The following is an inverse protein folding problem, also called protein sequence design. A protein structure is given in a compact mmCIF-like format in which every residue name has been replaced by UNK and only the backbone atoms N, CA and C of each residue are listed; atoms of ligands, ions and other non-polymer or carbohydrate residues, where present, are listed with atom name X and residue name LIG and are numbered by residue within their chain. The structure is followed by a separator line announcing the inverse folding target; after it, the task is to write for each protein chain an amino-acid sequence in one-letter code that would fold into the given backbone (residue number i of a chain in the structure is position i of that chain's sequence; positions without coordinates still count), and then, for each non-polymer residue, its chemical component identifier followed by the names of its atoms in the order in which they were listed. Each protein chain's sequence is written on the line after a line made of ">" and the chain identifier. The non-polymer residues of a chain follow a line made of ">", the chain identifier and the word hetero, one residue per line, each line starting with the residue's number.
data_IF_432691679404
#
_entry.id   IF_432691679404
#
_cell.length_a   1.000
_cell.length_b   1.000
_cell.length_c   1.000
_cell.angle_alpha   90.00
_cell.angle_beta   90.00
_cell.angle_gamma   90.00
#
_symmetry.space_group_name_H-M   'P 1'
#
loop_
_entity.id
_entity.type
_entity.pdbx_description
1 polymer ?
#
# COMPACT_ATOMS: atom_id res chain seq x y z
N UNK A 1 -57.28 -27.84 43.77
CA UNK A 1 -58.38 -28.36 42.32
C UNK A 1 -58.13 -27.41 41.45
N UNK A 2 -57.39 -28.18 40.00
CA UNK A 2 -56.99 -27.23 38.91
C UNK A 2 -56.01 -27.00 38.97
N UNK A 3 -54.92 -27.39 38.19
CA UNK A 3 -55.20 -28.42 36.75
C UNK A 3 -55.02 -27.52 35.62
N UNK A 4 -53.48 -27.35 35.41
CA UNK A 4 -53.61 -26.65 33.59
C UNK A 4 -52.09 -27.32 33.68
N UNK A 5 -51.62 -28.12 32.60
CA UNK A 5 -50.76 -29.21 31.94
C UNK A 5 -50.18 -28.21 30.80
N UNK A 6 -49.37 -27.79 30.48
CA UNK A 6 -49.02 -27.31 29.14
C UNK A 6 -48.18 -28.20 28.48
N UNK A 7 -48.33 -28.83 27.61
CA UNK A 7 -46.89 -30.07 26.87
C UNK A 7 -46.62 -29.15 26.25
N UNK A 8 -45.09 -28.97 26.27
CA UNK A 8 -44.51 -28.49 24.68
C UNK A 8 -43.82 -29.77 24.15
N UNK A 9 -43.93 -30.32 22.75
CA UNK A 9 -43.62 -30.56 21.86
C UNK A 9 -42.65 -29.84 21.44
N UNK A 10 -41.17 -30.73 21.29
CA UNK A 10 -40.31 -29.79 19.72
C UNK A 10 -38.95 -29.60 20.35
N UNK A 11 -37.87 -30.25 20.38
CA UNK A 11 -36.62 -30.78 21.15
C UNK A 11 -36.05 -32.02 21.11
N UNK A 12 -35.86 -32.33 20.38
CA UNK A 12 -35.18 -34.24 19.84
C UNK A 12 -34.71 -34.25 18.52
N UNK A 13 -34.70 -33.55 17.35
CA UNK A 13 -34.18 -33.69 15.82
C UNK A 13 -33.01 -32.58 15.61
N UNK A 14 -32.51 -31.47 16.24
CA UNK A 14 -31.12 -31.16 16.14
C UNK A 14 -29.77 -31.46 16.49
N UNK A 15 -29.87 -32.89 16.92
CA UNK A 15 -28.79 -33.69 17.33
C UNK A 15 -27.77 -34.36 16.19
N UNK A 16 -28.92 -35.13 15.31
CA UNK A 16 -28.31 -36.01 14.27
C UNK A 16 -28.04 -35.24 13.01
N UNK A 17 -27.61 -33.83 12.44
CA UNK A 17 -27.09 -33.34 11.04
C UNK A 17 -25.66 -32.53 11.72
N UNK A 18 -25.56 -33.06 12.80
CA UNK A 18 -24.16 -32.37 13.34
C UNK A 18 -22.94 -33.31 12.86
N UNK A 19 -23.71 -34.27 13.00
CA UNK A 19 -22.09 -35.28 12.87
C UNK A 19 -21.58 -35.44 11.55
N UNK A 20 -22.16 -35.05 10.17
CA UNK A 20 -21.77 -35.27 8.91
C UNK A 20 -20.95 -34.03 8.25
N UNK A 21 -20.73 -32.80 9.35
CA UNK A 21 -20.37 -32.04 8.47
C UNK A 21 -18.50 -32.09 8.57
N UNK A 22 -18.08 -32.68 9.34
CA UNK A 22 -16.79 -32.64 9.82
C UNK A 22 -16.12 -33.47 9.42
N UNK A 23 -16.52 -33.89 7.63
CA UNK A 23 -14.92 -35.01 6.69
C UNK A 23 -14.73 -33.87 5.34
N UNK A 24 -15.56 -32.75 5.44
CA UNK A 24 -15.30 -32.15 3.72
C UNK A 24 -14.16 -31.13 3.81
N UNK A 25 -13.47 -30.74 5.70
CA UNK A 25 -12.91 -29.75 6.18
C UNK A 25 -11.07 -29.84 5.78
N UNK A 26 -10.72 -30.87 5.30
CA UNK A 26 -9.11 -31.08 5.51
C UNK A 26 -8.38 -31.14 4.15
N UNK A 27 -8.99 -30.43 3.08
CA UNK A 27 -8.77 -29.94 1.83
C UNK A 27 -7.56 -28.61 1.57
N UNK A 28 -8.44 -28.05 2.67
CA UNK A 28 -7.10 -26.71 2.40
C UNK A 28 -6.25 -26.62 2.86
N UNK A 29 -5.38 -27.57 1.74
CA UNK A 29 -3.75 -27.56 1.93
C UNK A 29 -2.91 -26.18 1.71
N UNK A 30 -1.67 -26.43 2.27
CA UNK A 30 -0.86 -25.30 1.57
C UNK A 30 -0.56 -24.60 0.37
N UNK A 31 -0.82 -25.97 -0.53
CA UNK A 31 -1.24 -25.36 -1.86
C UNK A 31 -2.30 -24.30 -2.00
N UNK A 32 -3.11 -24.52 -1.31
CA UNK A 32 -4.39 -23.32 -1.73
C UNK A 32 -4.28 -21.90 -1.51
N UNK A 33 -3.44 -21.94 -0.23
CA UNK A 33 -3.18 -20.66 0.18
C UNK A 33 -1.54 -20.40 -0.64
N UNK A 34 -0.74 -21.43 -0.73
CA UNK A 34 0.83 -20.68 -1.24
C UNK A 34 0.67 -20.25 -2.29
N UNK A 35 -0.27 -21.48 -3.34
CA UNK A 35 -0.18 -21.03 -4.88
C UNK A 35 -0.99 -19.55 -5.10
N UNK A 36 -2.01 -19.14 -5.10
CA UNK A 36 -2.58 -17.74 -5.11
C UNK A 36 -1.58 -16.87 -4.61
N UNK A 37 -0.66 -17.04 -3.17
CA UNK A 37 -0.28 -16.02 -2.38
C UNK A 37 1.31 -15.79 -3.55
N UNK A 38 1.99 -17.04 -4.03
CA UNK A 38 2.95 -17.21 -5.25
C UNK A 38 2.21 -16.06 -6.19
N UNK A 39 1.59 -16.65 -7.12
CA UNK A 39 0.56 -15.83 -8.36
C UNK A 39 0.58 -14.61 -8.19
N UNK A 40 -0.11 -14.26 -7.08
CA UNK A 40 -0.18 -12.96 -6.70
C UNK A 40 0.86 -12.27 -6.33
N UNK A 41 1.99 -12.21 -5.64
CA UNK A 41 3.43 -12.02 -5.45
C UNK A 41 4.05 -11.65 -7.03
N UNK A 42 4.09 -12.66 -7.95
CA UNK A 42 4.57 -12.85 -9.05
C UNK A 42 4.11 -11.26 -10.03
N UNK A 43 2.87 -11.33 -10.19
CA UNK A 43 1.85 -10.42 -11.05
C UNK A 43 1.88 -9.28 -10.84
N UNK A 44 2.18 -8.77 -9.16
CA UNK A 44 2.77 -7.26 -8.34
C UNK A 44 4.56 -7.27 -9.01
N UNK A 45 4.89 -8.53 -8.98
CA UNK A 45 6.38 -8.07 -9.23
C UNK A 45 6.86 -7.50 -10.52
N UNK A 46 5.81 -7.88 -11.36
CA UNK A 46 6.15 -7.74 -13.25
C UNK A 46 5.36 -6.34 -13.32
N UNK A 47 4.25 -6.26 -12.85
CA UNK A 47 3.56 -4.84 -13.15
C UNK A 47 4.10 -3.62 -12.17
N UNK A 48 4.60 -3.91 -10.79
CA UNK A 48 5.89 -2.77 -9.96
C UNK A 48 7.22 -2.57 -10.37
N UNK A 49 7.80 -3.40 -10.80
CA UNK A 49 9.13 -3.26 -10.49
C UNK A 49 9.83 -2.39 -11.47
N UNK A 50 9.53 -2.19 -12.85
CA UNK A 50 9.22 -0.48 -13.66
C UNK A 50 9.56 0.60 -12.66
N UNK A 51 8.44 0.35 -11.72
CA UNK A 51 7.42 1.84 -11.10
C UNK A 51 8.66 1.51 -9.81
N UNK A 52 8.86 0.57 -9.28
CA UNK A 52 10.20 0.72 -8.16
C UNK A 52 11.32 0.70 -8.96
N UNK A 53 12.04 0.74 -9.80
CA UNK A 53 13.30 1.03 -10.12
C UNK A 53 13.37 2.33 -10.50
N UNK A 54 12.05 3.27 -10.91
CA UNK A 54 12.11 4.69 -11.33
C UNK A 54 12.10 5.10 -10.18
N UNK A 55 11.57 5.06 -9.31
CA UNK A 55 11.43 5.55 -7.85
C UNK A 55 12.61 5.80 -7.19
N UNK A 56 13.12 4.57 -7.10
CA UNK A 56 14.65 4.41 -6.79
C UNK A 56 15.54 5.00 -7.26
N UNK A 57 15.39 5.21 -8.59
CA UNK A 57 16.21 6.32 -9.50
C UNK A 57 16.26 7.72 -9.45
N UNK A 58 14.72 8.04 -8.97
CA UNK A 58 13.94 9.20 -8.49
C UNK A 58 15.13 9.84 -7.23
N UNK A 59 14.39 9.06 -6.26
CA UNK A 59 15.27 9.24 -5.13
C UNK A 59 16.90 9.17 -5.26
N UNK A 60 17.70 8.13 -5.59
CA UNK A 60 19.15 7.78 -5.52
C UNK A 60 19.67 9.96 -6.19
N UNK A 61 19.53 9.93 -7.38
CA UNK A 61 19.72 10.72 -8.24
C UNK A 61 18.34 12.76 -8.20
N UNK A 62 17.92 12.56 -7.17
CA UNK A 62 17.14 13.49 -6.65
C UNK A 62 16.41 14.39 -7.75
N UNK A 63 16.07 14.17 -8.70
CA UNK A 63 15.24 13.90 -9.48
C UNK A 63 14.14 14.54 -9.44
N UNK A 64 13.40 15.70 -9.77
CA UNK A 64 12.40 16.57 -9.84
C UNK A 64 11.20 15.52 -10.26
N UNK A 65 11.31 15.16 -11.50
CA UNK A 65 10.17 14.61 -11.90
C UNK A 65 9.88 12.76 -11.89
N UNK A 66 9.19 12.58 -11.26
CA UNK A 66 9.04 10.69 -11.77
C UNK A 66 8.80 10.58 -12.97
N UNK A 67 8.07 10.94 -13.83
CA UNK A 67 7.68 10.93 -15.48
C UNK A 67 8.96 11.13 -16.44
N UNK A 68 10.44 11.12 -15.75
CA UNK A 68 11.37 11.42 -16.13
C UNK A 68 11.84 10.09 -17.65
N UNK A 69 11.88 10.30 -18.51
CA UNK A 69 12.06 8.94 -19.47
C UNK A 69 13.69 8.30 -19.16
N UNK A 70 14.25 9.08 -18.25
CA UNK A 70 15.70 8.38 -17.39
C UNK A 70 15.36 7.74 -16.46
N UNK A 71 14.16 7.76 -15.85
CA UNK A 71 14.19 6.89 -14.44
C UNK A 71 13.39 5.87 -14.92
N UNK A 72 13.25 4.92 -16.24
CA UNK A 72 12.77 3.53 -16.82
C UNK A 72 14.06 3.71 -18.09
N UNK A 73 15.26 3.84 -18.24
CA UNK A 73 16.11 3.29 -18.64
C UNK A 73 16.94 1.92 -19.01
N UNK A 74 16.05 1.31 -17.75
CA UNK A 74 15.94 -0.35 -16.91
C UNK A 74 15.51 -0.85 -16.12
N UNK A 75 13.86 -0.91 -17.01
CA UNK A 75 13.10 -0.96 -15.52
C UNK A 75 12.79 -2.45 -15.30
N UNK A 76 13.19 -3.48 -16.20
CA UNK A 76 13.65 -4.93 -15.65
C UNK A 76 14.79 -5.02 -14.57
N UNK A 77 15.58 -4.54 -14.74
CA UNK A 77 16.81 -4.28 -13.96
C UNK A 77 16.43 -5.07 -12.50
N UNK A 78 17.01 -6.52 -11.65
CA UNK A 78 17.07 -7.25 -10.45
C UNK A 78 15.48 -7.83 -10.85
N UNK A 79 14.93 -8.18 -11.34
CA UNK A 79 13.28 -8.22 -11.45
C UNK A 79 13.32 -9.48 -10.94
N UNK A 80 14.12 -10.54 -10.71
CA UNK A 80 14.26 -11.78 -10.55
C UNK A 80 13.94 -11.85 -8.65
N UNK A 81 15.08 -11.12 -8.17
CA UNK A 81 15.50 -10.69 -6.61
C UNK A 81 13.88 -9.97 -6.11
N UNK A 82 13.26 -9.03 -7.34
CA UNK A 82 11.82 -7.93 -6.91
C UNK A 82 10.81 -9.42 -6.79
N UNK A 83 10.96 -10.00 -8.04
CA UNK A 83 9.55 -11.20 -7.47
C UNK A 83 9.83 -11.90 -6.51
N UNK A 84 10.88 -12.63 -6.30
CA UNK A 84 10.95 -13.78 -4.80
C UNK A 84 10.87 -12.51 -3.63
N UNK A 85 11.43 -11.56 -3.86
CA UNK A 85 11.14 -10.96 -2.80
C UNK A 85 9.97 -10.56 -1.89
N UNK A 86 8.87 -9.53 -3.13
CA UNK A 86 7.49 -9.54 -3.14
C UNK A 86 6.88 -10.31 -2.79
N UNK A 87 7.37 -11.48 -3.13
CA UNK A 87 6.28 -12.93 -3.17
C UNK A 87 6.56 -13.23 -1.89
N UNK A 88 7.64 -13.64 -1.12
CA UNK A 88 8.37 -14.33 0.03
C UNK A 88 7.80 -13.14 1.43
N UNK A 89 7.72 -12.11 0.68
CA UNK A 89 7.73 -10.90 1.66
C UNK A 89 6.31 -10.92 1.86
N UNK A 90 5.51 -10.95 0.67
CA UNK A 90 3.42 -10.90 0.83
C UNK A 90 3.27 -12.38 1.67
N UNK A 91 3.53 -13.87 0.93
CA UNK A 91 3.38 -14.58 1.85
C UNK A 91 3.35 -14.63 3.34
N UNK A 92 4.46 -14.52 3.28
CA UNK A 92 4.92 -14.34 5.45
C UNK A 92 4.46 -13.59 5.80
N UNK A 93 4.27 -12.09 5.57
CA UNK A 93 3.39 -11.06 6.38
C UNK A 93 2.18 -11.93 6.49
N UNK A 94 1.26 -12.39 5.40
CA UNK A 94 -0.12 -12.93 5.64
C UNK A 94 0.27 -14.32 7.20
N UNK A 95 0.89 -14.56 6.42
CA UNK A 95 1.23 -16.13 7.52
C UNK A 95 1.57 -15.87 8.63
N UNK A 96 2.38 -14.57 9.20
CA UNK A 96 2.58 -14.16 10.44
C UNK A 96 1.35 -13.47 10.96
N UNK A 97 0.36 -12.60 10.17
CA UNK A 97 -0.90 -12.08 10.17
C UNK A 97 -1.80 -13.33 10.84
N UNK A 98 -1.98 -14.43 10.33
CA UNK A 98 -2.83 -15.39 11.16
C UNK A 98 -2.49 -16.27 12.04
N UNK A 99 -1.04 -16.35 12.30
CA UNK A 99 -0.28 -16.60 13.56
C UNK A 99 -0.36 -15.92 14.74
N UNK A 100 -0.15 -14.85 14.37
CA UNK A 100 -0.65 -13.83 15.77
C UNK A 100 -1.83 -13.70 15.94
N UNK A 101 -2.62 -13.70 15.29
CA UNK A 101 -4.40 -13.86 15.25
C UNK A 101 -4.67 -14.85 16.00
N UNK A 102 -4.21 -16.25 15.63
CA UNK A 102 -4.43 -17.45 16.25
C UNK A 102 -3.99 -17.58 17.87
N UNK A 103 -2.46 -17.15 17.99
CA UNK A 103 -1.78 -16.69 19.20
C UNK A 103 -2.23 -15.54 20.32
N UNK A 104 -2.58 -14.86 19.74
CA UNK A 104 -3.80 -13.76 20.56
C UNK A 104 -5.13 -14.13 21.16
N UNK A 105 -5.91 -15.21 20.13
CA UNK A 105 -6.72 -15.12 21.03
C UNK A 105 -6.78 -16.94 21.59
N UNK A 106 -5.58 -17.04 21.43
CA UNK A 106 -5.38 -18.39 22.75
C UNK A 106 -4.64 -17.83 24.03
N UNK A 107 -3.27 -17.09 24.10
CA UNK A 107 -2.83 -16.63 25.07
C UNK A 107 -3.24 -14.89 25.96
N UNK A 108 -3.88 -14.63 24.95
CA UNK A 108 -3.67 -13.07 25.33
C UNK A 108 -4.96 -12.55 26.23
N UNK A 109 -4.89 -11.75 26.90
CA UNK A 109 -6.26 -11.37 27.90
C UNK A 109 -7.48 -11.27 27.21
N UNK A 110 -8.62 -11.22 27.92
CA UNK A 110 -9.69 -11.31 27.56
C UNK A 110 -9.94 -9.59 26.82
N UNK A 111 -8.83 -9.22 27.30
CA UNK A 111 -9.41 -6.89 27.26
C UNK A 111 -8.82 -7.49 25.67
N UNK A 112 -7.47 -8.10 25.14
CA UNK A 112 -7.16 -7.88 24.15
C UNK A 112 -7.78 -8.81 22.69
N UNK A 113 -8.69 -9.93 23.41
CA UNK A 113 -9.75 -10.33 22.38
C UNK A 113 -10.70 -9.61 21.18
N UNK A 114 -10.58 -9.98 20.07
CA UNK A 114 -11.41 -9.39 19.35
C UNK A 114 -13.10 -8.86 19.46
N UNK A 115 -13.45 -9.45 20.82
CA UNK A 115 -14.97 -9.57 21.23
C UNK A 115 -15.02 -8.41 22.04
N UNK A 116 -13.86 -8.07 22.54
CA UNK A 116 -14.09 -7.11 23.75
C UNK A 116 -13.43 -5.67 23.15
N UNK A 117 -12.30 -5.52 22.39
CA UNK A 117 -11.42 -4.77 21.83
C UNK A 117 -10.96 -4.56 20.80
N UNK A 118 -11.68 -4.68 19.22
CA UNK A 118 -11.46 -5.16 18.31
C UNK A 118 -10.51 -3.85 17.17
N UNK A 119 -9.89 -3.35 18.17
CA UNK A 119 -8.93 -1.90 17.51
C UNK A 119 -7.90 -2.47 18.39
N UNK A 120 -7.87 -2.73 19.49
CA UNK A 120 -6.69 -3.18 20.41
C UNK A 120 -5.92 -4.62 19.65
N UNK A 121 -7.26 -5.47 19.27
CA UNK A 121 -6.98 -6.86 18.58
C UNK A 121 -6.19 -6.69 16.90
N UNK A 122 -6.34 -5.86 16.28
CA UNK A 122 -5.68 -5.31 15.26
C UNK A 122 -4.76 -4.30 15.56
N UNK A 123 -4.71 -3.78 16.35
CA UNK A 123 -2.84 -3.20 16.21
C UNK A 123 -2.33 -3.97 16.88
N UNK A 124 -2.44 -4.76 17.72
CA UNK A 124 -1.20 -6.38 18.15
C UNK A 124 -1.15 -7.40 17.59
N UNK A 125 -2.10 -7.31 16.43
CA UNK A 125 -1.78 -8.39 15.45
C UNK A 125 -0.67 -7.62 14.46
N UNK A 126 -1.36 -6.32 13.88
CA UNK A 126 -0.31 -5.52 12.68
C UNK A 126 1.27 -5.34 13.33
N UNK A 127 1.16 -5.23 14.83
CA UNK A 127 2.35 -4.76 15.49
C UNK A 127 3.22 -6.12 15.28
N UNK A 128 2.64 -7.15 16.09
CA UNK A 128 3.34 -8.33 16.20
C UNK A 128 3.77 -9.41 14.95
N UNK A 129 3.06 -9.09 13.94
CA UNK A 129 3.13 -9.62 12.24
C UNK A 129 4.61 -8.72 11.48
N UNK A 130 3.95 -7.25 12.09
CA UNK A 130 5.33 -6.54 11.32
C UNK A 130 6.56 -6.90 11.87
N UNK A 131 6.29 -6.70 13.30
CA UNK A 131 7.79 -7.35 13.84
C UNK A 131 8.59 -8.14 13.19
N UNK A 132 7.62 -9.27 13.46
CA UNK A 132 8.00 -10.63 13.65
C UNK A 132 8.66 -10.92 11.99
N UNK A 133 8.30 -10.17 10.91
CA UNK A 133 8.22 -9.90 9.14
C UNK A 133 9.71 -9.31 8.65
N UNK A 134 9.46 -8.34 9.73
CA UNK A 134 10.68 -7.12 9.36
C UNK A 134 11.85 -8.25 9.99
N UNK A 135 12.05 -8.71 11.05
CA UNK A 135 12.98 -9.57 11.62
C UNK A 135 13.37 -10.32 10.73
N UNK A 136 12.39 -11.14 9.94
CA UNK A 136 12.94 -12.55 9.05
C UNK A 136 13.24 -12.31 8.02
N UNK A 137 12.65 -10.77 7.44
CA UNK A 137 13.19 -10.42 6.16
C UNK A 137 14.47 -9.49 5.64
N UNK A 138 14.48 -8.57 7.13
CA UNK A 138 16.16 -8.15 6.76
C UNK A 138 16.93 -8.42 6.30
N UNK A 139 17.45 -9.84 6.16
CA UNK A 139 18.70 -10.23 5.78
C UNK A 139 18.76 -10.16 3.90
N UNK A 140 17.16 -10.77 3.52
CA UNK A 140 16.76 -10.43 2.19
C UNK A 140 17.05 -8.70 2.00
N UNK A 141 16.67 -8.04 2.41
CA UNK A 141 16.30 -6.29 2.39
C UNK A 141 17.37 -5.67 2.41
N UNK A 142 18.85 -6.11 3.10
CA UNK A 142 19.86 -5.47 3.17
C UNK A 142 20.97 -6.03 1.84
N UNK A 143 20.64 -7.10 1.82
CA UNK A 143 21.30 -7.55 0.12
C UNK A 143 20.69 -7.04 -1.03
N UNK A 144 18.85 -6.90 -1.36
CA UNK A 144 18.39 -5.99 -1.73
C UNK A 144 18.88 -4.58 -2.33
N UNK A 145 18.96 -3.60 -1.06
CA UNK A 145 19.36 -2.36 -0.58
C UNK A 145 21.10 -2.35 -1.29
N UNK A 146 22.03 -3.26 -1.00
CA UNK A 146 23.27 -2.64 -1.80
C UNK A 146 23.42 -3.35 -2.81
N UNK A 147 22.69 -4.54 -3.60
CA UNK A 147 22.68 -4.76 -5.16
C UNK A 147 22.47 -3.66 -6.26
N UNK A 148 21.49 -2.99 -5.37
CA UNK A 148 20.46 -1.50 -6.05
C UNK A 148 21.64 -0.26 -6.20
N UNK A 149 22.03 -0.27 -4.96
CA UNK A 149 23.14 0.63 -4.78
C UNK A 149 24.78 0.83 -5.87
N UNK A 150 24.73 -0.95 -6.40
CA UNK A 150 25.87 -1.29 -7.32
C UNK A 150 25.72 -1.01 -8.63
N UNK A 151 26.07 -0.13 -9.21
CA UNK A 151 26.02 0.33 -10.85
C UNK A 151 26.82 -0.96 -11.54
N UNK A 152 27.36 -2.24 -11.29
CA UNK A 152 28.13 -3.10 -12.18
C UNK A 152 27.25 -4.01 -12.78
N UNK A 153 26.94 -4.01 -13.81
CA UNK A 153 25.95 -5.34 -14.51
C UNK A 153 26.57 -7.11 -14.47
N UNK A 154 25.59 -7.48 -14.55
CA UNK A 154 25.35 -8.99 -14.10
C UNK A 154 25.41 -9.21 -12.69
N UNK A 155 25.13 -8.43 -11.71
CA UNK A 155 25.11 -8.68 -9.75
C UNK A 155 23.79 -9.37 -9.78
N UNK A 156 24.12 -10.75 -9.18
CA UNK A 156 23.77 -11.76 -9.17
C UNK A 156 23.08 -11.45 -7.17
N UNK A 157 22.31 -11.84 -6.55
CA UNK A 157 21.74 -11.90 -5.00
C UNK A 157 22.95 -12.68 -4.53
N UNK A 158 23.10 -13.55 -4.81
CA UNK A 158 24.32 -14.37 -4.30
C UNK A 158 25.64 -14.26 -4.24
N UNK A 159 25.82 -13.46 -5.28
CA UNK A 159 27.19 -12.48 -5.58
C UNK A 159 27.26 -11.65 -4.52
N UNK A 160 26.24 -10.68 -4.36
CA UNK A 160 26.24 -9.69 -3.36
C UNK A 160 26.23 -9.96 -1.80
N UNK A 161 25.39 -11.12 -1.57
CA UNK A 161 25.20 -12.01 -0.36
C UNK A 161 26.65 -12.21 0.11
N UNK A 162 27.54 -13.26 -1.24
CA UNK A 162 28.74 -13.33 -0.52
C UNK A 162 30.07 -12.37 -0.40
N UNK A 163 29.63 -11.29 -1.09
CA UNK A 163 30.39 -10.07 -0.96
C UNK A 163 30.54 -9.18 0.35
N UNK A 164 28.87 -8.97 0.57
CA UNK A 164 28.58 -8.98 2.28
C UNK A 164 28.72 -9.29 3.52
N UNK A 165 29.10 -10.99 3.04
CA UNK A 165 29.57 -11.53 3.92
C UNK A 165 31.07 -11.27 4.34
N UNK A 166 32.11 -11.39 3.20
CA UNK A 166 33.41 -10.95 3.25
C UNK A 166 33.64 -9.32 3.91
N UNK A 167 32.90 -8.72 3.64
CA UNK A 167 32.80 -7.15 4.22
C UNK A 167 33.18 -7.31 5.43
N UNK A 168 31.65 -8.07 6.03
CA UNK A 168 31.45 -7.35 7.69
C UNK A 168 30.73 -8.57 8.41
N UNK A 169 30.98 -10.26 7.89
CA UNK A 169 30.47 -11.33 8.29
C UNK A 169 29.31 -11.52 8.36
N UNK A 170 28.13 -12.22 9.69
CA UNK A 170 27.02 -12.12 9.58
C UNK A 170 26.14 -10.98 10.12
N UNK A 171 27.15 -9.89 10.99
CA UNK A 171 26.61 -8.93 11.38
C UNK A 171 25.97 -7.83 10.47
N UNK A 172 26.64 -8.24 9.40
CA UNK A 172 26.13 -6.77 8.37
C UNK A 172 24.62 -7.22 7.79
N UNK A 173 24.10 -8.71 7.68
CA UNK A 173 22.45 -8.46 7.85
C UNK A 173 22.21 -8.46 8.49
N UNK A 174 22.11 -8.20 9.92
CA UNK A 174 20.97 -7.90 10.37
C UNK A 174 21.64 -6.20 11.05
N UNK A 175 22.24 -5.97 10.22
CA UNK A 175 22.52 -3.76 10.27
C UNK A 175 21.19 -3.83 9.93
N UNK A 176 20.66 -2.66 10.68
CA UNK A 176 19.02 -2.16 10.33
C UNK A 176 17.95 -3.02 11.17
N UNK A 177 18.04 -3.96 11.13
CA UNK A 177 17.05 -4.97 11.85
C UNK A 177 16.01 -4.49 12.63
N UNK A 178 16.78 -3.52 13.71
CA UNK A 178 15.67 -2.82 14.31
C UNK A 178 15.01 -1.78 13.73
N UNK A 179 15.43 -1.14 12.79
CA UNK A 179 14.65 0.18 12.10
C UNK A 179 13.61 -0.95 11.09
N UNK A 180 13.99 -1.84 10.61
CA UNK A 180 12.86 -2.79 9.70
C UNK A 180 11.77 -3.35 10.79
N UNK A 181 12.14 -3.89 11.64
CA UNK A 181 11.05 -4.05 12.76
C UNK A 181 10.25 -3.26 13.25
N UNK A 182 11.02 -1.90 13.74
CA UNK A 182 9.92 -0.63 13.92
C UNK A 182 8.89 -0.45 12.67
N UNK A 183 9.85 0.03 11.68
CA UNK A 183 9.08 0.36 10.19
C UNK A 183 8.23 -0.68 9.80
N UNK A 184 7.73 -2.17 10.25
CA UNK A 184 7.11 -2.49 9.53
C UNK A 184 6.20 -3.02 10.50
N UNK A 185 6.56 -2.73 12.00
CA UNK A 185 5.18 -2.93 12.91
C UNK A 185 4.44 -1.27 12.60
N UNK A 186 5.13 0.08 12.85
CA UNK A 186 4.45 1.08 12.06
C UNK A 186 3.39 0.81 11.34
N UNK A 187 4.00 0.18 10.38
CA UNK A 187 3.21 -0.48 8.96
C UNK A 187 1.58 -1.14 9.25
N UNK A 188 1.99 -1.90 9.87
CA UNK A 188 1.31 -3.58 10.51
C UNK A 188 -0.07 -2.52 11.07
N UNK A 189 0.83 -1.99 12.69
CA UNK A 189 -0.52 -0.87 13.29
C UNK A 189 -1.45 0.00 12.33
N UNK A 190 -0.70 0.49 11.85
CA UNK A 190 -1.43 1.35 10.75
C UNK A 190 -2.66 0.48 9.58
N UNK A 191 -2.47 -0.13 9.15
CA UNK A 191 -3.15 -0.59 8.24
C UNK A 191 -4.08 -1.38 8.69
N UNK A 192 -3.36 -2.32 9.83
CA UNK A 192 -4.75 -3.39 10.28
C UNK A 192 -6.03 -3.03 10.92
N UNK A 193 -5.62 -1.34 11.75
CA UNK A 193 -6.59 -0.41 12.57
C UNK A 193 -7.10 0.19 10.91
N UNK A 194 -6.56 0.77 9.92
CA UNK A 194 -7.25 1.13 9.32
C UNK A 194 -8.53 0.39 8.28
N UNK A 195 -7.99 -0.47 7.98
CA UNK A 195 -8.88 -1.80 6.92
C UNK A 195 -9.46 -2.07 7.68
N UNK A 196 -9.70 -2.04 9.69
CA UNK A 196 -10.49 -2.28 10.04
C UNK A 196 -12.02 -1.84 10.62
N UNK A 197 -11.59 -0.54 10.75
CA UNK A 197 -12.05 0.54 10.98
C UNK A 197 -13.66 0.72 10.21
N UNK A 198 -14.77 0.56 11.03
CA UNK A 198 -16.25 0.39 10.39
C UNK A 198 -16.25 1.65 10.01
N UNK A 199 -15.89 2.93 10.19
CA UNK A 199 -15.94 4.09 9.82
C UNK A 199 -15.18 4.02 8.24
N UNK A 200 -14.34 3.67 7.87
CA UNK A 200 -13.47 3.68 6.82
C UNK A 200 -14.44 3.17 5.74
N UNK A 201 -15.32 2.29 6.27
CA UNK A 201 -15.88 0.66 5.53
C UNK A 201 -17.11 1.73 5.59
N UNK A 202 -17.83 2.29 5.91
CA UNK A 202 -18.97 3.31 5.85
C UNK A 202 -18.96 4.68 4.61
N UNK A 203 -17.59 4.97 5.22
CA UNK A 203 -17.46 6.35 4.42
C UNK A 203 -17.03 5.85 2.89
N UNK A 204 -16.50 4.54 2.76
CA UNK A 204 -16.45 4.26 1.41
C UNK A 204 -17.35 4.15 0.31
N UNK A 205 -18.15 3.07 0.94
CA UNK A 205 -19.24 2.63 0.74
C UNK A 205 -20.82 3.87 -0.19
N UNK A 206 -20.08 4.65 0.95
CA UNK A 206 -21.08 6.18 0.61
C UNK A 206 -20.36 6.36 -0.64
N UNK A 207 -19.04 6.83 -0.83
CA UNK A 207 -18.66 7.52 -2.11
C UNK A 207 -18.37 6.07 -3.81
N UNK A 208 -18.74 4.97 -3.52
CA UNK A 208 -18.47 4.22 -4.23
C UNK A 208 -20.03 3.93 -4.58
N UNK A 209 -21.07 4.36 -3.91
CA UNK A 209 -22.25 4.43 -4.20
C UNK A 209 -22.31 5.33 -5.09
N UNK A 210 -22.08 6.74 -4.48
CA UNK A 210 -22.07 7.97 -5.56
C UNK A 210 -21.46 8.27 -6.84
N UNK A 211 -19.97 7.50 -6.84
CA UNK A 211 -19.21 7.17 -7.96
C UNK A 211 -20.23 6.08 -9.19
N UNK A 212 -21.19 5.06 -8.32
CA UNK A 212 -22.28 4.36 -9.26
C UNK A 212 -23.00 5.47 -9.92
N UNK A 213 -23.48 6.16 -9.53
CA UNK A 213 -24.84 6.71 -9.78
C UNK A 213 -24.40 8.01 -11.05
N UNK A 214 -23.49 8.52 -10.40
CA UNK A 214 -22.48 9.13 -11.42
C UNK A 214 -22.04 8.40 -12.90
N UNK A 215 -21.51 7.31 -12.82
CA UNK A 215 -21.01 6.73 -14.30
C UNK A 215 -22.54 6.06 -14.92
N UNK A 216 -23.41 5.79 -13.92
CA UNK A 216 -24.39 5.08 -15.22
C UNK A 216 -25.70 6.53 -15.17
N UNK A 217 -25.69 7.64 -14.50
CA UNK A 217 -26.20 8.85 -15.34
C UNK A 217 -25.28 9.51 -16.22
N UNK A 218 -23.73 9.14 -16.67
CA UNK A 218 -23.47 9.44 -17.58
C UNK A 218 -23.82 8.26 -19.14
N UNK A 219 -24.34 7.27 -18.70
CA UNK A 219 -24.54 6.32 -19.71
C UNK A 219 -25.69 7.08 -20.13
N UNK A 220 -25.89 7.35 -21.63
CA UNK A 220 -27.23 8.30 -22.48
C UNK A 220 -27.80 7.47 -22.63
N UNK A 221 -29.50 7.75 -22.05
CA UNK A 221 -30.39 6.70 -22.49
C UNK A 221 -30.21 6.67 -23.65
N UNK A 222 -30.50 5.21 -23.88
CA UNK A 222 -30.34 4.86 -25.21
C UNK A 222 -32.70 5.42 -25.96
N UNK A 223 -31.51 6.52 -27.38
CA UNK A 223 -32.82 6.35 -27.73
C UNK A 223 -34.22 5.28 -27.60
N UNK A 224 -35.25 5.50 -27.27
CA UNK A 224 -36.80 4.52 -27.18
C UNK A 224 -36.50 4.08 -28.62
N UNK A 225 -36.20 2.64 -28.66
CA UNK A 225 -36.11 1.69 -29.74
C UNK A 225 -37.78 1.76 -30.27
N UNK A 226 -37.82 2.57 -31.65
CA UNK A 226 -39.13 2.68 -31.79
C UNK A 226 -39.50 1.17 -32.37
N UNK A 227 -40.15 0.73 -31.30
CA UNK A 227 -40.82 -0.31 -31.55
C UNK A 227 -42.28 -0.16 -32.94
N UNK A 228 -41.97 -0.12 -34.15
CA UNK A 228 -43.40 -0.32 -34.97
C UNK A 228 -43.08 -1.32 -35.42
N UNK A 229 -43.58 -2.43 -34.89
CA UNK A 229 -44.98 -3.55 -35.89
C UNK A 229 -45.99 -4.15 -34.48
N UNK A 230 -47.10 -3.73 -34.66
CA UNK A 230 -48.22 -4.61 -33.79
C UNK A 230 -47.91 -6.17 -34.34
N UNK A 231 -48.08 -6.82 -33.11
CA UNK A 231 -48.76 -7.79 -32.81
C UNK A 231 -49.10 -8.27 -31.52
N UNK A 232 -50.64 -7.87 -31.37
CA UNK A 232 -51.47 -8.48 -30.08
C UNK A 232 -51.62 -9.73 -29.60
N UNK A 233 -51.07 -9.49 -28.05
CA UNK A 233 -51.24 -11.27 -27.13
C UNK A 233 -49.78 -11.05 -26.65
N UNK A 234 -49.59 -11.14 -25.32
CA UNK A 234 -49.47 -12.21 -24.36
C UNK A 234 -49.15 -10.97 -22.95
N UNK A 235 -49.50 -11.16 -22.20
CA UNK A 235 -49.06 -10.40 -20.96
C UNK A 235 -48.08 -11.35 -19.98
N UNK A 236 -46.85 -10.74 -20.33
CA UNK A 236 -45.60 -10.83 -20.25
C UNK A 236 -45.28 -9.62 -19.30
N UNK A 237 -45.25 -9.97 -17.73
CA UNK A 237 -44.82 -8.44 -16.94
C UNK A 237 -43.13 -8.41 -17.60
N UNK A 238 -43.07 -7.31 -18.07
CA UNK A 238 -41.76 -6.59 -18.36
C UNK A 238 -40.87 -6.08 -17.46
N UNK A 239 -40.07 -7.61 -16.44
CA UNK A 239 -39.08 -7.00 -15.51
C UNK A 239 -38.61 -5.92 -16.26
N UNK A 240 -38.25 -4.52 -15.75
CA UNK A 240 -36.88 -3.84 -15.81
C UNK A 240 -35.70 -4.42 -15.28
N UNK A 241 -34.86 -5.58 -15.94
CA UNK A 241 -33.73 -5.82 -15.77
C UNK A 241 -32.73 -4.49 -15.95
N UNK A 242 -32.79 -3.66 -14.77
CA UNK A 242 -31.92 -2.95 -14.39
C UNK A 242 -30.75 -3.95 -13.85
N UNK A 243 -29.68 -3.68 -15.03
CA UNK A 243 -28.20 -4.40 -14.59
C UNK A 243 -28.19 -4.23 -13.21
N UNK A 244 -28.20 -4.38 -12.23
CA UNK A 244 -28.15 -4.36 -10.82
C UNK A 244 -27.13 -5.44 -10.83
N UNK A 245 -25.75 -4.90 -10.91
CA UNK A 245 -24.78 -5.38 -10.82
C UNK A 245 -24.52 -6.42 -9.31
N UNK A 246 -24.49 -7.22 -9.71
CA UNK A 246 -24.45 -8.41 -8.62
C UNK A 246 -23.87 -7.69 -7.38
N UNK A 247 -24.61 -7.55 -5.91
CA UNK A 247 -23.81 -6.80 -4.63
C UNK A 247 -22.30 -8.01 -3.93
N UNK A 248 -22.08 -8.77 -4.86
CA UNK A 248 -21.03 -9.43 -4.66
C UNK A 248 -19.62 -8.33 -5.54
N UNK A 249 -19.80 -7.62 -6.10
CA UNK A 249 -18.90 -6.68 -7.00
C UNK A 249 -19.07 -5.37 -6.43
N UNK A 250 -19.97 -4.70 -6.10
CA UNK A 250 -20.13 -3.24 -5.04
C UNK A 250 -19.17 -4.04 -3.97
N UNK A 251 -18.95 -4.66 -3.44
CA UNK A 251 -18.55 -5.54 -2.28
C UNK A 251 -16.77 -5.67 -2.23
N UNK A 252 -16.47 -5.83 -3.68
CA UNK A 252 -14.97 -6.05 -3.86
C UNK A 252 -14.06 -4.44 -3.81
N UNK A 253 -15.02 -3.66 -4.96
CA UNK A 253 -14.43 -2.26 -5.02
C UNK A 253 -14.59 -1.32 -3.76
N UNK A 254 -15.07 -1.64 -2.45
CA UNK A 254 -15.19 -1.02 -1.39
C UNK A 254 -14.09 -1.60 -0.45
N UNK A 255 -13.88 -2.65 -0.31
CA UNK A 255 -12.94 -4.02 -0.25
C UNK A 255 -11.52 -3.32 -0.57
N UNK A 256 -11.47 -3.24 -2.08
CA UNK A 256 -10.24 -2.53 -2.60
C UNK A 256 -10.18 -1.47 -2.07
N UNK A 257 -10.72 -0.61 -2.25
CA UNK A 257 -10.31 0.84 -1.73
C UNK A 257 -10.07 1.49 -0.57
N UNK A 258 -10.81 0.45 0.00
CA UNK A 258 -10.51 0.46 1.70
C UNK A 258 -9.30 0.01 2.02
N UNK A 259 -8.53 -1.01 1.50
CA UNK A 259 -7.12 -1.70 0.91
C UNK A 259 -6.19 -0.58 1.06
N UNK A 260 -6.49 -0.18 -0.12
CA UNK A 260 -5.58 0.74 -0.53
C UNK A 260 -5.24 2.17 0.31
N UNK A 261 -6.66 2.57 0.44
CA UNK A 261 -6.55 4.32 1.84
C UNK A 261 -5.57 3.56 3.18
N UNK A 262 -6.04 2.34 3.58
CA UNK A 262 -5.12 1.85 4.63
C UNK A 262 -3.22 1.21 4.09
N UNK A 263 -3.42 1.00 3.35
CA UNK A 263 -1.97 0.81 2.86
C UNK A 263 -1.50 2.60 2.56
N UNK A 264 -2.10 3.37 1.79
CA UNK A 264 -1.28 4.82 1.75
C UNK A 264 -1.25 5.53 2.98
N UNK A 265 -1.97 5.32 3.86
CA UNK A 265 -1.79 5.88 5.13
C UNK A 265 -0.88 5.14 5.82
N UNK A 266 -0.96 3.73 6.01
CA UNK A 266 0.71 3.15 6.98
C UNK A 266 1.40 3.59 5.92
N UNK A 267 1.89 3.45 4.92
CA UNK A 267 3.18 3.54 4.03
C UNK A 267 3.65 5.62 4.54
N UNK A 268 2.36 6.37 4.30
CA UNK A 268 3.28 7.21 4.84
C UNK A 268 3.91 7.72 6.13
N UNK A 269 2.83 7.00 7.12
CA UNK A 269 3.50 6.83 8.61
C UNK A 269 4.12 6.23 9.09
N UNK A 270 4.64 4.98 8.45
CA UNK A 270 5.98 4.16 8.59
C UNK A 270 7.16 5.42 7.46
N UNK A 271 6.75 6.30 6.75
CA UNK A 271 8.05 6.53 5.75
C UNK A 271 9.64 6.59 6.47
N UNK A 272 9.18 7.84 7.71
CA UNK A 272 9.98 8.35 8.57
C UNK A 272 11.21 7.36 8.75
N UNK A 273 10.65 5.46 9.33
CA UNK A 273 11.55 4.63 9.87
C UNK A 273 12.19 3.80 8.55
N UNK A 274 11.55 4.42 7.55
CA UNK A 274 11.67 3.79 6.11
C UNK A 274 13.51 4.40 5.50
N UNK A 275 12.72 5.91 5.91
CA UNK A 275 14.25 6.90 5.54
C UNK A 275 15.24 6.50 6.12
N UNK A 276 15.31 6.16 7.60
CA UNK A 276 16.36 5.68 8.69
C UNK A 276 17.02 4.30 8.07
N UNK A 277 16.10 3.37 7.25
CA UNK A 277 16.68 2.07 7.55
C UNK A 277 17.44 2.48 5.97
N UNK A 278 16.92 3.11 5.55
CA UNK A 278 17.94 3.20 3.95
C UNK A 278 18.72 3.84 4.05
N UNK A 279 19.24 4.96 4.83
CA UNK A 279 20.62 5.51 5.53
C UNK A 279 21.28 4.32 6.18
N UNK A 280 21.17 3.43 6.89
CA UNK A 280 21.70 2.31 7.78
C UNK A 280 22.07 1.47 6.67
N UNK A 281 21.15 0.94 5.79
CA UNK A 281 21.56 -0.42 4.53
C UNK A 281 22.60 0.66 3.77
N UNK A 282 22.88 1.79 3.39
CA UNK A 282 23.49 2.65 2.59
C UNK A 282 25.15 2.74 3.36
N UNK A 283 24.95 2.87 4.85
CA UNK A 283 26.71 2.56 5.26
C UNK A 283 27.43 1.57 5.27
N UNK A 284 28.86 2.02 4.73
CA UNK A 284 29.50 0.76 4.65
C UNK A 284 29.96 -0.07 5.91
N UNK A 285 30.51 -1.33 5.65
CA UNK A 285 30.63 -2.10 6.57
C UNK A 285 31.22 -1.95 7.44
N UNK A 286 32.63 -1.14 7.35
CA UNK A 286 33.58 -0.57 8.63
C UNK A 286 32.86 0.41 9.55
N UNK A 287 32.07 1.79 9.01
CA UNK A 287 31.10 2.52 9.89
C UNK A 287 30.77 2.42 10.88
N UNK A 288 30.69 2.93 11.95
CA UNK A 288 30.17 2.87 13.29
C UNK A 288 28.70 2.81 12.62
N UNK A 289 27.53 1.93 13.33
CA UNK A 289 26.31 1.76 13.26
C UNK A 289 25.89 3.48 13.65
N UNK A 290 25.26 4.07 13.10
CA UNK A 290 24.05 5.30 13.00
C UNK A 290 23.24 4.82 13.72
N UNK A 291 23.07 5.44 15.08
CA UNK A 291 22.39 5.41 15.94
C UNK A 291 20.83 5.38 15.46
N UNK A 292 19.45 4.09 15.74
CA UNK A 292 18.46 4.65 15.06
C UNK A 292 17.82 6.17 15.38
N UNK A 293 18.07 6.81 16.78
CA UNK A 293 16.97 8.02 17.07
C UNK A 293 17.68 9.02 16.94
N UNK A 294 18.93 8.74 17.18
CA UNK A 294 19.54 10.28 16.26
C UNK A 294 19.64 10.60 14.78
N UNK A 295 19.17 9.34 14.04
CA UNK A 295 18.93 9.58 12.60
C UNK A 295 17.72 10.54 12.62
N UNK A 296 16.57 9.77 13.24
CA UNK A 296 15.33 10.02 13.36
C UNK A 296 14.79 11.55 13.69
N UNK A 297 15.93 11.81 14.77
CA UNK A 297 15.82 13.38 15.34
C UNK A 297 16.50 14.37 14.30
N UNK A 298 17.98 13.65 13.67
CA UNK A 298 18.42 14.87 12.76
C UNK A 298 17.65 15.07 11.76
N UNK A 299 16.67 13.77 11.34
CA UNK A 299 15.42 13.78 10.17
C UNK A 299 14.34 15.14 10.55
N UNK A 300 13.69 15.11 11.59
CA UNK A 300 12.89 15.86 12.09
C UNK A 300 13.23 17.52 12.57
N UNK A 301 14.69 17.56 12.96
CA UNK A 301 15.67 18.65 13.03
C UNK A 301 15.43 19.19 11.81
N UNK A 302 15.66 18.83 10.66
CA UNK A 302 16.39 19.57 9.31
C UNK A 302 14.69 19.90 8.66
N UNK A 303 13.96 19.01 9.06
CA UNK A 303 12.05 19.03 8.65
C UNK A 303 11.50 20.31 9.54
N UNK A 304 12.08 20.69 10.12
CA UNK A 304 11.87 21.72 11.15
C UNK A 304 12.42 22.98 10.89
N UNK A 305 13.70 22.64 10.91
CA UNK A 305 14.62 24.07 10.09
C UNK A 305 13.60 24.24 8.99
N UNK A 306 13.74 23.56 8.15
CA UNK A 306 12.90 23.69 7.01
C UNK A 306 11.58 24.72 6.80
N UNK A 307 10.76 24.05 8.11
CA UNK A 307 9.31 24.60 8.14
C UNK A 307 9.77 26.31 8.91
N UNK A 308 11.00 26.29 9.36
CA UNK A 308 10.52 27.96 9.78
C UNK A 308 11.96 28.64 9.28
N UNK A 309 12.80 27.96 8.37
CA UNK A 309 13.38 28.97 7.46
C UNK A 309 13.09 29.55 5.91
N UNK A 310 12.50 28.36 5.35
CA UNK A 310 12.12 27.92 3.90
C UNK A 310 12.87 27.49 3.13
N UNK A 311 14.49 27.32 3.87
CA UNK A 311 15.64 26.96 2.93
C UNK A 311 16.41 25.22 3.67
N UNK A 312 16.68 24.54 2.61
CA UNK A 312 17.60 22.99 3.59
C UNK A 312 18.45 23.75 4.75
N UNK A 313 18.98 23.10 5.57
CA UNK A 313 19.94 22.90 5.75
C UNK A 313 21.14 23.23 5.77
N UNK A 314 21.14 22.60 4.65
CA UNK A 314 22.54 21.63 4.18
C UNK A 314 23.20 23.08 2.57
N UNK A 315 21.78 23.71 2.64
CA UNK A 315 21.97 25.14 1.50
C UNK A 315 22.69 26.29 2.48
N UNK A 316 22.99 26.19 3.60
CA UNK A 316 23.54 27.01 4.12
C UNK A 316 24.90 26.98 4.40
N UNK A 317 25.27 25.49 5.06
CA UNK A 317 26.61 24.94 5.25
C UNK A 317 27.36 24.88 3.88
N UNK A 318 27.35 25.09 2.89
CA UNK A 318 27.90 24.96 1.90
C UNK A 318 28.51 24.01 1.87
N UNK A 319 27.88 22.31 2.03
CA UNK A 319 28.14 21.10 1.52
C UNK A 319 28.54 21.14 -0.04
N UNK A 320 29.56 20.99 -0.85
CA UNK A 320 29.26 21.36 -2.37
C UNK A 320 29.21 20.43 -3.21
N UNK A 321 28.98 19.00 -2.83
CA UNK A 321 28.13 18.08 -3.55
C UNK A 321 27.15 17.56 -4.12
N UNK A 322 26.19 18.24 -3.83
CA UNK A 322 25.20 17.52 -4.16
C UNK A 322 24.23 19.42 -5.60
N UNK A 323 24.66 20.17 -5.17
CA UNK A 323 24.02 21.41 -5.42
C UNK A 323 23.96 21.45 -7.31
N UNK A 324 25.29 21.60 -7.72
CA UNK A 324 25.64 21.29 -8.67
C UNK A 324 24.57 20.71 -10.12
N UNK A 325 24.14 19.08 -10.27
CA UNK A 325 23.76 18.51 -10.50
C UNK A 325 22.14 18.92 -10.82
N UNK A 326 21.58 19.77 -9.71
CA UNK A 326 20.23 19.80 -9.40
C UNK A 326 19.67 22.36 -10.08
N UNK A 327 21.13 22.49 -9.98
CA UNK A 327 20.93 24.39 -10.87
C UNK A 327 21.16 24.57 -12.13
N UNK A 328 21.81 23.31 -12.77
CA UNK A 328 22.21 23.41 -14.32
C UNK A 328 21.19 23.70 -15.21
N UNK A 329 19.95 22.64 -14.90
CA UNK A 329 18.89 22.38 -15.63
C UNK A 329 18.03 23.25 -15.51
N UNK A 330 17.77 24.24 -14.97
CA UNK A 330 16.87 25.70 -15.22
C UNK A 330 16.84 26.88 -16.01
N UNK A 331 17.80 26.67 -17.35
CA UNK A 331 17.98 27.88 -18.09
C UNK A 331 17.37 26.90 -20.01
N UNK A 332 16.97 25.75 -19.92
CA UNK A 332 16.15 25.46 -21.23
C UNK A 332 15.34 24.13 -21.41
N UNK A 333 13.98 25.11 -21.13
CA UNK A 333 12.88 24.29 -21.72
C UNK A 333 11.66 24.80 -22.32
N UNK A 334 11.48 25.83 -22.68
CA UNK A 334 9.94 26.79 -23.29
C UNK A 334 10.53 26.06 -24.87
N UNK A 335 9.66 25.22 -25.45
CA UNK A 335 9.06 24.93 -26.48
C UNK A 335 7.78 23.88 -27.09
N UNK A 336 6.80 24.65 -27.13
CA UNK A 336 5.76 23.90 -28.05
C UNK A 336 4.89 22.82 -27.46
N UNK A 337 3.71 22.82 -27.02
CA UNK A 337 2.30 21.75 -27.47
C UNK A 337 0.69 22.52 -27.71
N UNK A 338 0.67 23.43 -28.02
CA UNK A 338 -0.79 23.75 -28.49
C UNK A 338 -1.85 23.32 -29.58
N UNK A 339 -2.61 22.10 -29.08
CA UNK A 339 -4.06 22.20 -29.54
C UNK A 339 -4.79 21.40 -29.06
N UNK A 340 -4.21 20.32 -28.03
CA UNK A 340 -5.15 19.64 -27.21
C UNK A 340 -5.30 20.59 -25.50
N UNK A 341 -4.68 21.67 -25.36
CA UNK A 341 -4.46 22.16 -24.26
C UNK A 341 -5.68 23.15 -23.90
N UNK A 342 -7.03 23.40 -24.98
CA UNK A 342 -8.03 24.24 -24.25
C UNK A 342 -9.15 23.71 -23.09
N UNK A 343 -9.51 22.63 -23.95
CA UNK A 343 -10.53 22.00 -22.57
C UNK A 343 -9.59 21.77 -21.62
N UNK A 344 -8.89 20.80 -21.93
CA UNK A 344 -7.77 20.69 -20.49
C UNK A 344 -7.90 21.53 -19.57
N UNK A 345 -6.99 23.30 -20.16
CA UNK A 345 -7.13 24.54 -19.83
C UNK A 345 -7.85 25.17 -18.94
N UNK A 346 -9.34 24.77 -19.97
CA UNK A 346 -10.32 24.93 -19.06
C UNK A 346 -10.98 23.98 -18.04
N UNK A 347 -11.12 22.69 -17.68
CA UNK A 347 -11.12 22.26 -16.48
C UNK A 347 -9.82 22.59 -15.30
N UNK A 348 -8.84 22.39 -15.80
CA UNK A 348 -7.69 22.82 -15.11
C UNK A 348 -7.69 24.53 -14.93
N UNK A 349 -8.28 25.56 -15.56
CA UNK A 349 -8.58 26.78 -14.87
C UNK A 349 -10.00 27.01 -13.48
N UNK A 350 -11.17 25.97 -13.87
CA UNK A 350 -11.71 25.53 -12.59
C UNK A 350 -10.96 25.09 -11.36
N UNK A 351 -10.45 24.05 -11.60
CA UNK A 351 -9.90 23.46 -10.61
C UNK A 351 -8.67 24.62 -9.69
N UNK A 352 -7.80 25.03 -10.73
CA UNK A 352 -7.06 26.06 -10.61
C UNK A 352 -7.19 26.92 -9.49
N UNK A 353 -8.74 27.43 -10.01
CA UNK A 353 -9.46 28.28 -9.02
C UNK A 353 -9.55 28.27 -7.56
N UNK A 354 -9.87 27.02 -7.33
CA UNK A 354 -9.86 26.30 -6.05
C UNK A 354 -8.15 26.52 -5.19
N UNK A 355 -7.69 25.83 -6.15
CA UNK A 355 -6.35 25.39 -6.22
C UNK A 355 -5.22 26.36 -5.51
N UNK A 356 -5.34 27.73 -6.21
CA UNK A 356 -4.69 28.94 -6.61
C UNK A 356 -5.57 29.64 -5.23
N UNK A 357 -6.82 29.50 -4.82
CA UNK A 357 -7.00 30.12 -3.37
C UNK A 357 -6.76 29.37 -2.84
N UNK A 358 -6.57 28.58 -2.08
CA UNK A 358 -5.89 27.46 -1.65
C UNK A 358 -4.44 27.76 -0.72
N UNK A 359 -3.93 28.03 -2.38
CA UNK A 359 -2.23 28.33 -2.07
C UNK A 359 -1.98 29.84 -1.72
N UNK A 360 -2.91 30.71 -2.33
CA UNK A 360 -3.24 32.15 -2.23
C UNK A 360 -3.23 32.39 -0.64
N UNK A 361 -4.27 31.41 0.22
CA UNK A 361 -4.49 31.61 1.75
C UNK A 361 -2.84 31.01 2.22
N UNK A 362 -2.48 29.87 1.80
CA UNK A 362 -1.15 29.02 2.30
C UNK A 362 -0.13 30.28 2.68
N UNK A 363 -0.78 30.73 0.68
CA UNK A 363 0.94 32.05 1.21
C UNK A 363 0.67 32.98 2.11
N UNK A 364 -0.55 33.52 2.15
CA UNK A 364 -0.75 34.97 3.29
C UNK A 364 -0.14 34.66 4.56
N UNK A 365 -0.59 33.30 5.01
CA UNK A 365 -0.62 32.53 6.15
C UNK A 365 1.12 32.25 6.47
N UNK A 366 1.65 31.79 5.59
CA UNK A 366 3.24 31.56 5.33
C UNK A 366 4.27 32.88 5.62
N UNK A 367 3.47 34.23 4.74
CA UNK A 367 3.94 35.34 5.34
C UNK A 367 3.72 35.79 6.98
N UNK A 368 2.37 35.41 7.40
CA UNK A 368 2.27 36.35 8.58
C UNK A 368 3.00 35.20 9.74
N UNK A 369 3.04 34.10 9.51
CA UNK A 369 3.85 33.24 10.76
C UNK A 369 5.11 33.01 10.60
N UNK A 370 5.59 33.42 9.32
CA UNK A 370 6.89 32.87 9.19
C UNK A 370 7.70 31.45 8.89
N UNK A 371 6.63 31.00 8.43
CA UNK A 371 6.24 29.60 8.58
C UNK A 371 6.21 28.78 6.64
N UNK A 372 7.28 27.89 6.56
CA UNK A 372 7.05 27.37 5.06
C UNK A 372 7.35 26.17 4.92
N UNK A 373 6.10 25.56 5.30
CA UNK A 373 4.86 24.29 5.17
C UNK A 373 5.24 23.68 3.90
N UNK A 374 5.20 24.02 2.86
CA UNK A 374 5.28 23.95 1.50
C UNK A 374 6.34 23.46 1.14
N UNK A 375 7.67 24.40 1.92
CA UNK A 375 9.10 23.93 1.77
C UNK A 375 9.74 22.71 2.22
N UNK A 376 9.09 22.57 3.76
CA UNK A 376 9.27 21.51 4.57
C UNK A 376 8.28 19.92 3.70
N UNK A 377 7.08 20.24 3.69
CA UNK A 377 6.69 19.27 2.70
C UNK A 377 7.27 18.36 1.47
N UNK A 378 7.82 19.75 0.45
CA UNK A 378 8.37 18.98 -0.61
C UNK A 378 10.15 18.52 -0.05
N UNK A 379 10.53 18.92 0.88
CA UNK A 379 12.05 18.39 1.53
C UNK A 379 11.57 17.36 1.93
N UNK A 380 10.93 17.25 3.14
CA UNK A 380 10.27 15.92 3.78
C UNK A 380 9.98 14.60 1.99
N UNK A 381 8.53 15.04 1.07
CA UNK A 381 8.15 14.36 0.17
C UNK A 381 9.58 13.46 -0.67
N UNK A 382 10.80 14.97 -0.67
CA UNK A 382 11.98 14.18 -1.53
C UNK A 382 12.82 12.84 -0.94
N UNK A 383 12.70 12.80 0.16
CA UNK A 383 13.33 12.07 1.46
C UNK A 383 12.64 10.60 1.56
N UNK A 384 11.28 11.04 1.73
CA UNK A 384 10.24 9.66 2.42
C UNK A 384 9.53 9.16 1.29
N UNK A 385 9.43 9.65 -0.63
CA UNK A 385 8.76 9.26 -0.67
C UNK A 385 7.59 9.09 -0.87
N UNK A 386 6.78 10.01 -0.26
CA UNK A 386 5.60 10.30 -0.09
C UNK A 386 4.31 10.35 -1.45
N UNK A 387 3.32 10.06 -1.75
CA UNK A 387 2.58 9.93 -2.58
C UNK A 387 3.37 8.95 -3.82
N UNK A 388 4.22 8.90 -4.69
CA UNK A 388 4.07 8.27 -5.67
C UNK A 388 4.85 6.36 -5.11
N UNK A 389 5.18 6.80 -3.91
CA UNK A 389 5.77 5.57 -3.63
C UNK A 389 5.00 5.17 -2.50
N UNK A 390 3.92 5.97 -1.80
CA UNK A 390 2.79 5.52 -0.60
C UNK A 390 1.32 4.86 -1.67
N UNK A 391 0.97 5.26 -2.94
CA UNK A 391 0.13 4.59 -3.75
C UNK A 391 0.27 3.75 -4.66
N UNK A 392 1.61 3.18 -4.77
CA UNK A 392 2.63 2.06 -5.13
C UNK A 392 2.67 1.07 -4.17
N UNK A 393 2.35 1.07 -3.28
CA UNK A 393 2.40 0.24 -2.14
C UNK A 393 0.65 -0.11 -2.04
N UNK A 394 0.40 0.96 -2.16
CA UNK A 394 -1.40 1.13 -1.39
C UNK A 394 -2.30 0.40 -2.78
N UNK A 395 -2.04 0.38 -4.19
CA UNK A 395 -1.97 -0.11 -5.16
C UNK A 395 -1.59 -1.76 -5.44
N UNK A 396 -0.49 -2.03 -5.13
CA UNK A 396 0.30 -2.86 -4.90
C UNK A 396 -0.88 -4.11 -3.76
N UNK A 397 -0.98 -3.49 -2.62
CA UNK A 397 -1.34 -4.44 -1.45
C UNK A 397 -2.93 -4.41 -1.90
N UNK A 398 -3.86 -3.56 -2.70
CA UNK A 398 -5.03 -4.02 -3.02
C UNK A 398 -5.25 -4.84 -4.01
N UNK A 399 -4.62 -4.95 -5.07
CA UNK A 399 -4.53 -5.73 -5.89
C UNK A 399 -3.90 -6.90 -5.67
N UNK A 400 -3.00 -7.85 -5.01
CA UNK A 400 -2.78 -8.42 -4.21
C UNK A 400 -3.81 -9.01 -3.98
N UNK A 401 -4.25 -8.42 -2.32
CA UNK A 401 -5.38 -9.18 -2.25
C UNK A 401 -6.30 -9.74 -2.96
N UNK A 402 -7.15 -8.68 -3.74
CA UNK A 402 -8.19 -9.49 -5.00
C UNK A 402 -7.49 -10.25 -5.30
N UNK A 403 -6.08 -10.44 -6.34
CA UNK A 403 -6.17 -11.54 -7.56
C UNK A 403 -5.60 -12.82 -6.38
N UNK A 404 -5.05 -12.61 -4.98
CA UNK A 404 -5.23 -13.69 -3.92
C UNK A 404 -6.74 -14.45 -4.13
N UNK A 405 -7.83 -13.52 -3.98
CA UNK A 405 -9.51 -14.12 -3.79
C UNK A 405 -9.63 -14.72 -4.95
N UNK A 406 -9.15 -14.10 -6.11
CA UNK A 406 -9.51 -14.38 -7.63
C UNK A 406 -8.74 -16.14 -8.08
N UNK A 407 -8.11 -16.04 -7.54
CA UNK A 407 -6.78 -17.01 -7.77
C UNK A 407 -7.65 -18.46 -7.09
N UNK A 408 -7.44 -17.62 -5.61
CA UNK A 408 -8.67 -18.96 -4.77
C UNK A 408 -9.99 -19.12 -5.19
N UNK A 409 -10.75 -18.78 -5.48
CA UNK A 409 -11.92 -19.06 -6.49
C UNK A 409 -11.68 -19.69 -7.71
N UNK A 410 -10.68 -19.43 -8.14
CA UNK A 410 -10.56 -20.17 -9.56
C UNK A 410 -10.30 -21.52 -9.26
N UNK A 411 -9.05 -21.88 -8.18
CA UNK A 411 -8.98 -22.90 -7.62
C UNK A 411 -9.65 -24.02 -6.83
N UNK A 412 -10.65 -23.31 -6.25
CA UNK A 412 -11.76 -23.91 -5.86
C UNK A 412 -12.98 -24.36 -6.65
N UNK A 413 -12.96 -23.86 -7.76
CA UNK A 413 -14.03 -24.12 -8.90
C UNK A 413 -12.86 -25.32 -9.76
N UNK A 414 -11.62 -25.34 -10.19
CA UNK A 414 -10.86 -26.37 -10.97
C UNK A 414 -11.39 -27.60 -9.99
N UNK A 415 -11.13 -27.52 -8.51
CA UNK A 415 -11.38 -28.33 -7.79
C UNK A 415 -12.95 -29.93 -7.95
N UNK A 416 -13.60 -28.85 -8.35
CA UNK A 416 -14.94 -29.19 -8.51
C UNK A 416 -15.39 -29.65 -9.38
#
# INVERSE_FOLDING_TARGET
>A
MSGASSSSPGLTNSVKDASHAGEGQHRDGFAYSAGPALISGASQAILFNPIDRALYVRVKFRRRRFLDKRNFERPFQGFMNAMVYRTLVGASYMFWQDSMRIAIERFAPAACQASTAPQLNSMLIGLSAGAVNGFALNTLQAVKFRMWNTDARGITFLRTAVHMYGEGGLAIFFRGCVTTMVRDSVFGIVYETARRASAWKSFFDSQVDLLYRIVNAATPAQPPKSEASLSVNETASVHHDSVLLDPSQRCGMCTFLSNLVAAVLASIMSSPFNYVRSIVYGTPAGAIPLGYVPLLKSFYTQLYYTYRHGRSYTDRHGVPELGETEHRWRHGSAGGAEATEEEARRAARRAAGAAARAAARVRTWTRLHRHHPIAAWTWANSRLNIGWGSLRVGFGMAMSQSLFYLAQDYARTAAR
#
